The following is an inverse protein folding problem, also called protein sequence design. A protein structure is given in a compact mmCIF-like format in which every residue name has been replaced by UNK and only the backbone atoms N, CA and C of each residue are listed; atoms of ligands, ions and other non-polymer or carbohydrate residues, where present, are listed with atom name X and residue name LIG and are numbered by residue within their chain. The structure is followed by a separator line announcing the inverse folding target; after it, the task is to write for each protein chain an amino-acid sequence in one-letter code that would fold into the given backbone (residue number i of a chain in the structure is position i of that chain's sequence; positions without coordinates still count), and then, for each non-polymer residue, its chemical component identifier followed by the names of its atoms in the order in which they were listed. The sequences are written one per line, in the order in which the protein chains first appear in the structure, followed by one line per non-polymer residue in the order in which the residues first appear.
data_IF_934306865661
#
_entry.id   IF_934306865661
#
_cell.length_a   1.000
_cell.length_b   1.000
_cell.length_c   1.000
_cell.angle_alpha   90.00
_cell.angle_beta   90.00
_cell.angle_gamma   90.00
#
_symmetry.space_group_name_H-M   'P 1'
#
loop_
_entity.id
_entity.type
_entity.pdbx_description
1 polymer ?
#
# COMPACT_ATOMS: atom_id res chain seq x y z
N UNK A 1 -1.67 -2.65 -19.25
CA UNK A 1 -2.70 -3.23 -18.05
C UNK A 1 -2.31 -2.38 -16.92
N UNK A 2 -0.93 -2.58 -16.56
CA UNK A 2 -0.56 -2.40 -14.99
C UNK A 2 -0.97 -0.22 -15.03
N UNK A 3 -0.15 0.41 -16.11
CA UNK A 3 -0.05 1.63 -16.28
C UNK A 3 -1.79 2.24 -16.42
N UNK A 4 -2.71 1.55 -16.37
CA UNK A 4 -3.95 1.84 -16.39
C UNK A 4 -4.84 2.20 -15.37
N UNK A 5 -4.08 0.99 -14.52
CA UNK A 5 -4.85 0.76 -13.31
C UNK A 5 -4.08 1.68 -12.08
N UNK A 6 -2.53 2.06 -12.59
CA UNK A 6 -1.87 3.18 -11.64
C UNK A 6 -2.45 4.44 -11.95
N UNK A 7 -3.26 4.90 -13.35
CA UNK A 7 -3.23 6.09 -13.76
C UNK A 7 -5.39 6.10 -12.85
N UNK A 8 -5.96 4.85 -12.66
CA UNK A 8 -7.02 4.44 -12.10
C UNK A 8 -7.01 5.23 -10.49
N UNK A 9 -5.66 4.66 -9.83
CA UNK A 9 -5.92 4.70 -8.57
C UNK A 9 -5.93 5.86 -8.68
N UNK A 10 -4.80 6.83 -9.25
CA UNK A 10 -3.84 8.35 -9.19
C UNK A 10 -5.15 9.30 -9.21
N UNK A 11 -6.59 8.85 -9.73
CA UNK A 11 -7.77 9.43 -9.93
C UNK A 11 -8.30 9.67 -8.83
N UNK A 12 -8.08 9.39 -7.65
CA UNK A 12 -8.39 8.98 -5.92
C UNK A 12 -7.86 9.41 -5.28
N UNK A 13 -6.20 9.98 -5.25
CA UNK A 13 -4.92 10.58 -4.43
C UNK A 13 -5.46 12.19 -4.58
N UNK A 14 -5.26 12.62 -3.09
CA UNK A 14 -4.70 12.12 -2.31
C UNK A 14 -5.49 11.00 -1.14
N UNK A 15 -4.39 10.01 -0.57
CA UNK A 15 -5.40 9.39 0.29
C UNK A 15 -4.82 10.10 1.81
N UNK A 16 -5.63 9.95 2.56
CA UNK A 16 -5.09 10.32 4.18
C UNK A 16 -4.74 9.55 4.98
N UNK A 17 -3.99 9.32 5.76
CA UNK A 17 -3.77 8.04 5.94
C UNK A 17 -3.96 7.90 7.59
N UNK A 18 -5.20 7.34 8.41
CA UNK A 18 -5.91 7.65 9.11
C UNK A 18 -5.47 6.53 10.05
N UNK A 19 -5.49 5.69 9.81
CA UNK A 19 -4.50 4.69 10.64
C UNK A 19 -3.98 3.07 9.74
N UNK A 20 -2.92 3.00 10.71
CA UNK A 20 -1.88 1.75 10.44
C UNK A 20 -1.70 0.44 11.64
N UNK A 21 -1.80 -0.75 10.69
CA UNK A 21 -1.95 -1.42 11.71
C UNK A 21 -0.54 -2.44 11.29
N UNK A 22 -0.33 -3.27 12.26
CA UNK A 22 0.71 -4.35 12.05
C UNK A 22 0.62 -5.60 12.94
N UNK A 23 0.23 -6.95 12.44
CA UNK A 23 -0.29 -7.91 13.00
C UNK A 23 1.26 -9.29 12.77
N UNK A 24 1.05 -10.14 12.68
CA UNK A 24 2.00 -11.02 12.32
C UNK A 24 2.21 -11.89 11.22
N UNK A 25 0.65 -11.53 9.93
CA UNK A 25 0.45 -11.56 8.54
C UNK A 25 1.22 -10.70 7.76
N UNK A 26 1.19 -9.12 8.15
CA UNK A 26 1.42 -7.82 7.30
C UNK A 26 1.32 -6.53 7.95
N UNK A 27 0.96 -5.78 7.08
CA UNK A 27 0.72 -4.55 7.40
C UNK A 27 -0.45 -3.89 6.61
N UNK A 28 -1.25 -2.77 7.64
CA UNK A 28 -2.70 -2.75 7.03
C UNK A 28 -2.35 -1.04 7.01
N UNK A 29 -2.50 0.01 5.58
CA UNK A 29 -2.60 1.48 5.52
C UNK A 29 -4.22 1.89 5.42
N UNK A 30 -4.77 2.32 6.21
CA UNK A 30 -5.96 3.14 5.88
C UNK A 30 -6.46 4.51 6.53
N UNK A 31 -7.00 4.95 5.41
CA UNK A 31 -8.17 6.02 5.61
C UNK A 31 -9.96 6.27 5.20
N UNK A 32 -9.75 7.17 5.16
CA UNK A 32 -11.41 7.35 4.52
C UNK A 32 -11.60 6.48 2.99
N UNK A 33 -12.68 5.85 3.36
CA UNK A 33 -12.91 4.81 2.13
C UNK A 33 -11.52 4.21 0.80
N UNK A 34 -10.49 3.83 1.89
CA UNK A 34 -9.64 3.75 1.27
C UNK A 34 -8.60 2.59 2.06
N UNK A 35 -7.99 1.65 1.50
CA UNK A 35 -7.34 0.40 2.30
C UNK A 35 -6.41 -0.20 1.83
N UNK A 36 -4.85 -0.40 2.36
CA UNK A 36 -3.80 -0.83 1.71
C UNK A 36 -3.73 -2.16 2.57
N UNK A 37 -3.80 -3.46 2.08
CA UNK A 37 -3.20 -4.47 2.85
C UNK A 37 -2.05 -5.00 2.63
N UNK A 38 -0.74 -5.54 3.29
CA UNK A 38 0.56 -5.68 2.32
C UNK A 38 0.81 -7.14 3.43
N UNK A 39 0.76 -7.99 2.45
CA UNK A 39 1.00 -9.45 3.35
C UNK A 39 2.60 -9.65 2.92
N UNK A 40 3.65 -9.17 2.23
CA UNK A 40 4.58 -9.44 2.07
C UNK A 40 5.40 -8.64 2.33
N UNK A 41 6.84 -9.02 2.05
CA UNK A 41 7.97 -8.01 2.14
C UNK A 41 8.38 -6.50 2.04
N UNK A 42 8.21 -5.45 3.14
CA UNK A 42 7.98 -4.31 2.71
C UNK A 42 9.05 -3.63 3.79
N UNK A 43 9.43 -2.32 2.94
CA UNK A 43 10.04 -1.12 4.00
C UNK A 43 10.05 0.49 3.72
N UNK A 44 10.02 1.11 4.22
CA UNK A 44 9.90 3.05 4.09
C UNK A 44 11.01 3.27 3.91
N UNK A 45 11.38 3.84 3.55
CA UNK A 45 12.66 4.70 2.80
C UNK A 45 12.16 6.33 3.17
N UNK A 46 13.20 7.10 3.03
CA UNK A 46 13.02 8.86 2.80
C UNK A 46 14.28 9.02 3.06
N UNK A 47 14.55 10.33 1.79
CA UNK A 47 15.70 10.41 1.36
C UNK A 47 17.12 9.81 1.42
N UNK A 48 16.68 8.23 0.58
CA UNK A 48 17.21 7.37 0.07
C UNK A 48 17.63 6.30 1.25
N UNK A 49 17.25 6.61 2.35
CA UNK A 49 17.46 6.06 3.43
C UNK A 49 16.37 5.18 4.70
N UNK A 50 16.34 3.42 4.70
CA UNK A 50 15.41 3.19 5.15
C UNK A 50 15.36 3.43 6.64
N UNK A 51 14.07 3.49 6.34
CA UNK A 51 13.55 4.57 8.28
C UNK A 51 12.61 3.73 8.68
N UNK A 52 11.97 2.50 7.95
CA UNK A 52 11.19 1.57 8.32
C UNK A 52 11.29 0.15 7.77
N UNK A 53 11.47 -0.70 8.73
CA UNK A 53 11.20 -2.19 7.70
C UNK A 53 11.22 -3.24 8.95
N UNK A 54 10.07 -4.52 8.38
CA UNK A 54 10.01 -5.44 9.29
C UNK A 54 11.22 -6.38 9.90
N UNK A 55 12.66 -6.18 9.43
CA UNK A 55 14.39 -7.03 10.11
C UNK A 55 14.92 -5.39 10.90
N UNK A 56 14.14 -4.22 10.87
CA UNK A 56 14.90 -3.15 11.46
C UNK A 56 13.72 -3.21 13.11
N UNK A 57 13.68 -4.60 13.85
CA UNK A 57 13.45 -4.49 15.39
C UNK A 57 14.48 -4.17 16.18
N UNK A 58 14.25 -3.45 16.48
CA UNK A 58 14.49 -3.10 18.34
C UNK A 58 13.93 -4.21 18.69
N UNK A 59 13.92 -5.13 20.30
CA UNK A 59 13.00 -5.96 20.76
C UNK A 59 11.75 -5.30 21.56
N UNK A 60 10.64 -5.96 20.82
CA UNK A 60 9.53 -5.31 21.61
C UNK A 60 8.47 -4.57 20.75
N UNK A 61 8.48 -4.21 19.05
CA UNK A 61 7.55 -3.77 18.74
C UNK A 61 6.97 -4.17 17.41
N UNK A 62 6.21 -4.83 16.46
CA UNK A 62 5.82 -5.30 15.36
C UNK A 62 5.67 -4.37 14.23
N UNK A 63 5.37 -2.65 14.77
CA UNK A 63 4.77 -1.73 14.12
C UNK A 63 5.98 -0.48 13.92
N UNK A 64 7.69 -0.60 14.52
CA UNK A 64 8.59 0.48 14.53
C UNK A 64 8.18 2.04 13.40
N UNK A 65 7.80 2.84 13.78
CA UNK A 65 7.79 4.21 13.18
C UNK A 65 6.72 4.11 12.13
N UNK A 66 5.75 3.14 11.44
CA UNK A 66 4.57 3.37 10.78
C UNK A 66 3.26 3.95 11.52
N UNK A 67 3.25 4.34 12.56
CA UNK A 67 2.49 5.16 13.03
C UNK A 67 3.08 6.30 12.64
N UNK A 68 3.97 6.83 12.59
CA UNK A 68 4.41 8.22 12.13
C UNK A 68 3.89 8.07 10.59
N UNK A 69 3.19 7.39 9.61
CA UNK A 69 2.68 7.37 8.88
C UNK A 69 1.19 7.85 8.57
N UNK A 70 0.60 7.99 9.89
CA UNK A 70 -0.70 8.91 10.78
C UNK A 70 -0.27 10.01 10.60
N UNK A 71 -2.33 10.62 10.06
CA UNK A 71 -2.05 12.27 9.83
C UNK A 71 -0.82 12.75 8.22
N UNK A 72 0.08 11.92 7.38
CA UNK A 72 0.43 11.87 5.86
C UNK A 72 -0.68 11.93 4.72
N UNK A 73 -0.40 11.95 3.59
CA UNK A 73 -1.35 11.81 2.57
C UNK A 73 -0.17 10.73 1.58
N UNK A 74 -0.71 9.69 1.32
CA UNK A 74 0.07 9.20 -0.17
C UNK A 74 -0.87 10.29 -1.51
N UNK A 75 0.11 10.41 -2.21
CA UNK A 75 0.38 11.26 -3.13
C UNK A 75 0.63 10.59 -4.57
N UNK A 76 1.43 9.52 -4.64
CA UNK A 76 1.61 9.04 -5.76
C UNK A 76 1.83 7.52 -5.39
N UNK A 77 1.17 6.75 -6.40
CA UNK A 77 1.55 5.27 -6.92
C UNK A 77 2.16 5.06 -7.57
N UNK A 78 3.34 3.75 -7.70
CA UNK A 78 3.61 3.28 -8.76
C UNK A 78 4.36 1.93 -8.99
N UNK A 79 4.67 1.46 -10.01
CA UNK A 79 5.41 0.01 -9.79
C UNK A 79 6.82 -0.46 -10.09
N UNK A 80 6.88 -1.03 -9.38
CA UNK A 80 8.87 -1.14 -9.32
C UNK A 80 8.60 -2.68 -9.40
N UNK A 81 10.20 -3.55 -9.92
CA UNK A 81 10.44 -4.93 -9.73
C UNK A 81 11.30 -4.87 -11.40
N UNK A 82 12.22 -6.00 -11.22
CA UNK A 82 12.86 -5.82 -12.49
C UNK A 82 12.53 -6.94 -13.21
N UNK A 83 11.82 -8.18 -12.72
CA UNK A 83 11.78 -8.94 -13.37
C UNK A 83 10.01 -8.79 -14.24
N UNK A 84 9.05 -8.71 -13.10
CA UNK A 84 7.83 -8.65 -13.57
C UNK A 84 6.85 -7.09 -13.26
N UNK A 85 7.45 -6.08 -12.94
CA UNK A 85 6.80 -5.30 -12.76
C UNK A 85 5.92 -5.52 -12.07
N UNK A 86 5.92 -5.88 -11.12
CA UNK A 86 4.47 -6.14 -10.42
C UNK A 86 3.86 -5.18 -8.42
N UNK A 87 5.57 -4.54 -8.55
CA UNK A 87 5.16 -4.42 -6.41
C UNK A 87 4.78 -3.09 -7.13
N UNK A 88 3.62 -2.75 -6.03
CA UNK A 88 3.53 -1.60 -5.89
C UNK A 88 4.27 -0.47 -4.84
N UNK A 89 4.61 0.59 -5.24
CA UNK A 89 5.20 1.34 -4.21
C UNK A 89 4.17 2.52 -3.58
N UNK A 90 4.10 3.31 -2.78
CA UNK A 90 3.57 4.53 -2.59
C UNK A 90 4.50 5.68 -2.19
N UNK A 91 3.57 6.52 -2.43
CA UNK A 91 5.08 8.12 -2.26
C UNK A 91 3.82 8.92 -1.11
N UNK A 92 3.91 9.22 -0.27
CA UNK A 92 3.72 10.46 1.00
C UNK A 92 3.98 11.52 0.37
N UNK A 93 3.40 12.69 1.34
CA UNK A 93 3.49 13.92 1.18
C UNK A 93 4.72 14.60 1.74
N UNK A 94 5.28 13.90 2.67
CA UNK A 94 6.18 13.98 3.40
C UNK A 94 7.86 13.60 2.69
N UNK A 95 7.34 13.05 1.39
CA UNK A 95 8.79 11.97 0.71
C UNK A 95 8.99 10.94 1.05
N UNK A 96 8.02 10.66 1.98
CA UNK A 96 8.47 8.80 2.06
C UNK A 96 8.30 7.77 0.91
N UNK A 97 8.54 7.19 1.08
CA UNK A 97 8.19 6.00 0.02
C UNK A 97 8.71 4.44 0.62
N UNK A 98 7.12 4.22 0.74
CA UNK A 98 6.70 2.59 1.25
C UNK A 98 6.66 1.45 -0.50
N UNK A 99 8.27 0.64 -0.16
CA UNK A 99 8.13 0.06 -0.90
C UNK A 99 7.49 -1.84 -0.93
N UNK A 100 6.60 -2.07 -1.80
CA UNK A 100 6.71 -3.76 -1.68
C UNK A 100 7.22 -4.46 -2.00
N UNK A 101 7.50 -5.42 -1.64
CA UNK A 101 8.23 -6.41 -2.86
C UNK A 101 7.28 -7.77 -2.75
N UNK A 102 6.97 -8.16 -4.05
CA UNK A 102 6.12 -9.53 -4.28
C UNK A 102 7.07 -10.56 -4.31
N UNK A 103 7.14 -11.98 -3.41
CA UNK A 103 7.92 -13.44 -3.90
C UNK A 103 6.72 -13.92 -4.29
N UNK A 104 6.56 -13.69 -5.82
CA UNK A 104 5.51 -14.72 -6.65
C UNK A 104 6.01 -16.32 -6.49
N UNK A 105 4.56 -16.68 -6.00
CA UNK A 105 3.79 -16.40 -6.45
C UNK A 105 2.69 -16.07 -5.14
N UNK A 106 3.35 -15.44 -4.09
CA UNK A 106 2.81 -15.29 -2.53
C UNK A 106 2.52 -13.36 -2.31
N UNK A 107 2.82 -12.81 -3.39
CA UNK A 107 3.05 -11.53 -2.66
C UNK A 107 1.74 -10.57 -3.01
N UNK A 108 0.58 -11.16 -1.59
CA UNK A 108 -0.46 -10.80 -1.75
C UNK A 108 -0.41 -8.95 -1.60
N UNK A 109 -0.10 -7.85 -1.83
CA UNK A 109 -0.95 -6.64 -1.62
C UNK A 109 -2.52 -6.23 -2.11
N UNK A 110 -3.05 -5.67 -1.49
CA UNK A 110 -4.19 -5.63 -1.73
C UNK A 110 -4.80 -4.10 -1.42
N UNK A 111 -5.02 -3.23 -2.74
CA UNK A 111 -5.60 -1.92 -2.22
C UNK A 111 -6.96 -2.18 -2.61
N UNK A 112 -7.91 -1.42 -1.55
CA UNK A 112 -9.40 -1.52 -2.14
C UNK A 112 -9.49 0.48 -1.34
N UNK A 113 -10.14 0.61 -2.94
CA UNK A 113 -10.99 2.33 -2.65
C UNK A 113 -12.42 2.44 -3.18
N UNK A 114 -12.97 2.78 -2.56
CA UNK A 114 -14.50 3.41 -2.25
C UNK A 114 -15.19 4.37 -2.64
N UNK A 115 -16.10 4.84 -4.02
CA UNK A 115 -16.25 5.78 -4.02
C UNK A 115 -17.52 6.07 -3.41
N UNK A 116 -17.88 7.87 -3.34
CA UNK A 116 -19.40 8.06 -2.73
C UNK A 116 -20.61 7.82 -3.36
N UNK A 117 -21.25 7.05 -2.70
CA UNK A 117 -22.74 6.79 -3.08
C UNK A 117 -22.53 4.90 -3.95
N UNK A 118 -21.34 4.32 -4.15
CA UNK A 118 -21.13 3.15 -4.65
C UNK A 118 -20.09 2.48 -2.93
N UNK A 119 -20.53 2.20 -2.24
CA UNK A 119 -20.24 1.22 -1.16
C UNK A 119 -20.71 0.42 -1.33
N UNK A 120 -20.95 0.10 -2.03
CA UNK A 120 -21.39 -1.41 -2.54
C UNK A 120 -20.48 -1.97 -3.58
N UNK A 121 -19.86 -1.35 -4.00
CA UNK A 121 -18.50 -2.00 -4.92
C UNK A 121 -17.35 -1.16 -4.66
N UNK A 122 -16.77 -2.11 -3.52
CA UNK A 122 -15.21 -2.01 -3.62
C UNK A 122 -14.28 -2.24 -4.89
N UNK A 123 -13.92 -1.33 -5.30
CA UNK A 123 -13.28 -2.14 -6.25
C UNK A 123 -12.09 -2.63 -5.19
N UNK A 124 -11.60 -3.55 -5.36
CA UNK A 124 -10.49 -4.65 -5.23
C UNK A 124 -9.30 -4.60 -6.42
N UNK A 125 -7.89 -3.85 -6.30
CA UNK A 125 -7.12 -4.56 -7.12
C UNK A 125 -6.21 -5.07 -6.74
N UNK A 126 -6.35 -6.33 -7.45
CA UNK A 126 -5.53 -7.91 -7.24
C UNK A 126 -4.61 -7.10 -8.56
N UNK A 127 -3.45 -8.24 -8.49
CA UNK A 127 -2.67 -8.17 -9.60
C UNK A 127 -2.92 -8.71 -10.96
N UNK A 128 -4.31 -9.53 -10.73
CA UNK A 128 -4.95 -10.22 -11.70
C UNK A 128 -5.91 -8.98 -12.63
N UNK A 129 -6.21 -8.39 -11.97
CA UNK A 129 -6.99 -7.17 -12.38
C UNK A 129 -8.58 -6.61 -11.63
N UNK A 130 -9.46 -5.87 -11.85
CA UNK A 130 -10.29 -5.47 -10.70
C UNK A 130 -11.38 -6.90 -10.57
N UNK A 131 -11.00 -7.18 -9.63
CA UNK A 131 -11.83 -8.28 -9.16
C UNK A 131 -13.00 -8.05 -9.44
N UNK A 132 -14.03 -8.27 -10.58
CA UNK A 132 -15.22 -7.64 -10.35
C UNK A 132 -16.32 -8.89 -9.69
N UNK A 133 -17.70 -8.41 -9.43
CA UNK A 133 -18.48 -9.41 -8.75
C UNK A 133 -18.23 -10.19 -7.57
N UNK A 134 -18.15 -9.69 -6.03
CA UNK A 134 -19.15 -10.61 -5.57
C UNK A 134 -20.25 -10.69 -5.20
N UNK A 135 -20.98 -11.71 -5.64
CA UNK A 135 -22.58 -11.47 -6.43
C UNK A 135 -23.28 -11.68 -4.47
#
# INVERSE_FOLDING_TARGET
MMEAVLEEIRRFLPFSVTAVEADADGICLQGDRWRLRINSSWRVSEGGQITISPSLTREGSQSYGLEDLVGDEVVDVGIQGVQFRQDLYVVTREGRILEIFSDFPYGEWLLSISDVGDERRIPIFDLEGPASDVT
#
